data_IF_601938035071
#
_entry.id   IF_601938035071
#
_cell.length_a   1.000
_cell.length_b   1.000
_cell.length_c   1.000
_cell.angle_alpha   90.00
_cell.angle_beta   90.00
_cell.angle_gamma   90.00
#
_symmetry.space_group_name_H-M   'P 1'
#
loop_
_entity.id
_entity.type
_entity.pdbx_description
1 polymer ?
#
# COMPACT_ATOMS: atom_id res chain seq x y z
N UNK A 1 -54.57 1.78 8.81
CA UNK A 1 -54.10 0.88 9.54
C UNK A 1 -52.42 0.70 9.17
N UNK A 2 -51.76 1.91 9.25
CA UNK A 2 -50.44 1.52 8.25
C UNK A 2 -49.17 2.01 9.21
N UNK A 3 -50.10 2.93 10.30
CA UNK A 3 -48.60 3.70 10.81
C UNK A 3 -48.30 3.08 12.07
N UNK A 4 -49.01 2.27 12.38
CA UNK A 4 -48.41 1.16 13.56
C UNK A 4 -47.09 -0.09 13.11
N UNK A 5 -47.08 -0.45 12.20
CA UNK A 5 -46.52 -1.43 11.37
C UNK A 5 -44.90 -0.62 11.12
N UNK A 6 -45.37 0.72 10.54
CA UNK A 6 -43.59 1.43 9.86
C UNK A 6 -42.59 1.38 11.58
N UNK A 7 -43.21 1.66 12.72
CA UNK A 7 -42.65 1.81 14.09
C UNK A 7 -42.17 1.10 14.87
N UNK A 8 -42.96 -0.38 14.59
CA UNK A 8 -42.36 -1.92 14.42
C UNK A 8 -41.21 -2.07 14.30
N UNK A 9 -40.92 -1.93 12.74
CA UNK A 9 -39.85 -2.37 12.02
C UNK A 9 -38.91 -1.61 12.50
N UNK A 10 -38.51 -0.08 12.50
CA UNK A 10 -37.49 0.81 12.62
C UNK A 10 -37.10 0.85 14.27
N UNK A 11 -37.64 0.23 15.34
CA UNK A 11 -37.40 -0.55 16.46
C UNK A 11 -36.75 -1.52 16.41
N UNK A 12 -37.26 -2.70 15.42
CA UNK A 12 -36.34 -4.17 15.47
C UNK A 12 -34.99 -3.82 14.50
N UNK A 13 -34.65 -2.95 13.87
CA UNK A 13 -33.50 -2.51 13.32
C UNK A 13 -32.46 -1.67 14.11
N UNK A 14 -33.21 -0.68 14.79
CA UNK A 14 -32.23 -0.25 15.94
C UNK A 14 -31.98 -1.43 16.50
N UNK A 15 -32.67 -2.37 17.47
CA UNK A 15 -32.01 -3.25 18.11
C UNK A 15 -30.98 -4.11 17.49
N UNK A 16 -31.59 -4.75 15.97
CA UNK A 16 -30.32 -5.26 15.16
C UNK A 16 -28.88 -4.53 15.15
N UNK A 17 -29.00 -3.01 14.76
CA UNK A 17 -27.79 -2.44 15.10
C UNK A 17 -27.35 -1.97 15.70
N UNK A 18 -27.67 -2.12 16.99
CA UNK A 18 -26.94 -1.95 18.33
C UNK A 18 -26.57 -3.87 18.61
N UNK A 19 -26.91 -4.46 18.48
CA UNK A 19 -26.52 -5.68 18.80
C UNK A 19 -25.32 -6.19 18.11
N UNK A 20 -25.29 -5.36 16.76
CA UNK A 20 -24.10 -5.89 16.10
C UNK A 20 -23.30 -4.72 16.44
N UNK A 21 -23.08 -3.54 16.71
CA UNK A 21 -22.22 -2.58 17.53
C UNK A 21 -21.62 -3.27 18.51
N UNK A 22 -22.29 -3.94 19.53
CA UNK A 22 -21.91 -4.73 20.45
C UNK A 22 -20.92 -5.69 20.28
N UNK A 23 -21.37 -6.20 19.29
CA UNK A 23 -20.46 -7.38 19.21
C UNK A 23 -19.29 -6.83 18.30
N UNK A 24 -19.32 -5.88 17.53
CA UNK A 24 -17.76 -5.72 16.72
C UNK A 24 -16.85 -4.78 17.91
N UNK A 25 -17.67 -3.93 18.85
CA UNK A 25 -17.00 -3.33 19.67
C UNK A 25 -16.24 -4.46 20.52
N UNK A 26 -16.91 -5.34 21.31
CA UNK A 26 -16.36 -6.65 21.84
C UNK A 26 -15.38 -7.39 20.88
N UNK A 27 -15.34 -7.29 20.00
CA UNK A 27 -13.97 -7.57 18.83
C UNK A 27 -13.27 -7.42 19.08
N UNK A 28 -13.06 -5.78 18.24
CA UNK A 28 -12.51 -4.62 18.31
C UNK A 28 -11.95 -4.52 19.66
N UNK A 29 -12.35 -4.96 20.81
CA UNK A 29 -11.64 -4.87 22.02
C UNK A 29 -10.73 -5.92 22.19
N UNK A 30 -11.29 -6.91 22.14
CA UNK A 30 -10.31 -8.70 22.15
C UNK A 30 -8.63 -8.58 20.85
N UNK A 31 -9.29 -7.87 19.59
CA UNK A 31 -7.79 -7.61 18.99
C UNK A 31 -6.69 -6.54 19.48
N UNK A 32 -7.53 -5.57 19.71
CA UNK A 32 -6.74 -4.27 20.84
C UNK A 32 -6.00 -4.97 21.58
N UNK A 33 -6.04 -6.18 22.42
CA UNK A 33 -5.17 -6.70 23.44
C UNK A 33 -3.99 -7.57 23.21
N UNK A 34 -3.94 -8.04 21.78
CA UNK A 34 -2.75 -8.18 20.99
C UNK A 34 -1.80 -7.47 20.07
N UNK A 35 -2.25 -6.27 20.69
CA UNK A 35 -1.81 -5.11 19.77
C UNK A 35 -0.97 -4.64 21.27
N UNK A 36 0.56 -3.85 20.97
CA UNK A 36 1.43 -2.92 21.83
C UNK A 36 1.19 -2.22 22.28
N UNK A 37 1.66 -2.20 23.71
CA UNK A 37 0.83 -1.11 24.96
C UNK A 37 0.83 0.40 24.57
N UNK A 38 1.52 0.29 23.63
CA UNK A 38 2.03 1.88 23.32
C UNK A 38 0.91 1.86 22.04
N UNK A 39 0.39 1.56 21.65
CA UNK A 39 -0.94 1.58 20.81
C UNK A 39 -2.36 1.24 21.70
N UNK A 40 -2.32 0.36 22.40
CA UNK A 40 -3.59 0.01 23.46
C UNK A 40 -3.84 1.57 23.83
N UNK A 41 -2.77 2.39 24.85
CA UNK A 41 -3.27 3.87 25.61
C UNK A 41 -3.42 4.61 24.72
N UNK A 42 -3.43 4.28 23.32
CA UNK A 42 -3.90 5.73 22.57
C UNK A 42 -5.11 5.37 21.86
N UNK A 43 -5.70 4.04 22.12
CA UNK A 43 -6.69 4.06 21.45
C UNK A 43 -7.83 4.20 22.71
N UNK A 44 -9.27 5.06 22.82
CA UNK A 44 -9.64 5.43 23.96
C UNK A 44 -10.90 4.18 23.49
N UNK A 45 -11.65 4.16 24.46
CA UNK A 45 -13.14 3.47 24.14
C UNK A 45 -14.05 3.83 23.30
N UNK A 46 -14.15 5.12 23.51
CA UNK A 46 -14.75 6.03 22.36
C UNK A 46 -14.38 5.83 20.90
N UNK A 47 -13.18 6.24 20.83
CA UNK A 47 -12.04 5.34 19.28
C UNK A 47 -12.73 4.17 19.02
N UNK A 48 -12.76 3.62 19.46
CA UNK A 48 -13.41 2.48 18.95
C UNK A 48 -14.79 2.07 19.06
N UNK A 49 -15.72 2.25 19.52
CA UNK A 49 -17.06 2.59 19.26
C UNK A 49 -17.73 3.44 18.55
N UNK A 50 -16.93 4.06 18.05
CA UNK A 50 -17.25 5.01 16.72
C UNK A 50 -16.25 4.53 15.60
N UNK A 51 -15.64 3.72 15.89
CA UNK A 51 -14.74 2.76 14.71
C UNK A 51 -16.00 1.38 14.79
N UNK A 52 -16.80 0.88 15.25
CA UNK A 52 -17.58 -0.19 15.30
C UNK A 52 -18.84 0.07 14.73
N UNK A 53 -19.43 1.64 15.10
CA UNK A 53 -20.33 2.12 14.77
C UNK A 53 -20.24 2.44 12.88
N UNK A 54 -19.09 3.03 12.25
CA UNK A 54 -18.95 3.26 11.02
C UNK A 54 -18.70 1.76 10.14
N UNK A 55 -18.48 0.62 11.16
CA UNK A 55 -18.11 -1.03 10.22
C UNK A 55 -19.29 -1.77 10.24
N UNK A 56 -20.48 -0.87 10.87
CA UNK A 56 -22.10 -1.77 11.00
C UNK A 56 -22.61 -2.17 9.80
N UNK A 57 -21.91 -1.08 8.81
CA UNK A 57 -22.75 -1.53 7.74
C UNK A 57 -21.89 -2.20 6.19
N UNK A 58 -20.84 -2.85 7.00
CA UNK A 58 -19.66 -2.75 6.03
C UNK A 58 -19.65 -2.37 4.54
N UNK A 59 -19.72 -1.18 3.88
CA UNK A 59 -19.08 -0.38 3.44
C UNK A 59 -17.78 0.24 3.46
N UNK A 60 -17.14 0.10 4.94
CA UNK A 60 -16.05 0.38 5.07
C UNK A 60 -14.91 -0.66 4.90
N UNK A 61 -15.74 -1.77 4.82
CA UNK A 61 -14.72 -2.78 4.03
C UNK A 61 -14.89 -3.19 2.87
N UNK A 62 -15.80 -2.47 2.41
CA UNK A 62 -16.06 -2.73 0.68
C UNK A 62 -14.70 -1.54 0.05
N UNK A 63 -14.53 -0.87 1.00
CA UNK A 63 -13.62 0.40 0.81
C UNK A 63 -12.20 0.14 0.86
N UNK A 64 -12.12 -0.81 2.43
CA UNK A 64 -10.58 -1.48 2.12
C UNK A 64 -9.98 -2.06 1.12
N UNK A 65 -11.29 -3.11 1.16
CA UNK A 65 -10.55 -4.27 0.21
C UNK A 65 -10.36 -3.48 -1.14
N UNK A 66 -11.43 -2.11 -2.07
CA UNK A 66 -10.86 -1.69 -2.95
C UNK A 66 -9.37 -0.98 -3.00
N UNK A 67 -9.53 -0.20 -1.81
CA UNK A 67 -8.08 0.14 -1.67
C UNK A 67 -6.86 -0.85 -1.78
N UNK A 68 -6.93 -1.42 -1.07
CA UNK A 68 -6.07 -2.88 -1.27
C UNK A 68 -5.70 -3.66 -2.52
N UNK A 69 -6.66 -3.42 -3.03
CA UNK A 69 -6.68 -4.09 -4.88
C UNK A 69 -5.72 -3.25 -5.49
N UNK A 70 -6.61 -1.64 -5.37
CA UNK A 70 -5.70 -0.98 -6.23
C UNK A 70 -3.93 -0.54 -5.66
N UNK A 71 -3.79 -0.98 -4.66
CA UNK A 71 -2.62 -0.48 -4.35
C UNK A 71 -1.46 -1.77 -4.70
N UNK A 72 -2.67 -3.43 -4.48
CA UNK A 72 -1.61 -4.70 -5.09
C UNK A 72 -1.23 -3.78 -6.50
N UNK A 73 -2.54 -4.03 -7.39
CA UNK A 73 -1.99 -3.45 -8.88
C UNK A 73 -1.06 -2.16 -9.23
N UNK A 74 -0.94 -1.39 -8.42
CA UNK A 74 0.06 0.04 -8.48
C UNK A 74 1.43 -0.95 -8.05
N UNK A 75 1.65 -1.92 -7.08
CA UNK A 75 2.97 -2.33 -6.67
C UNK A 75 3.75 -3.23 -7.73
N UNK A 76 2.40 -3.89 -8.14
CA UNK A 76 2.32 -4.85 -9.72
C UNK A 76 3.39 -4.07 -10.38
N UNK A 77 2.18 -2.68 -10.75
CA UNK A 77 3.05 -1.90 -12.14
C UNK A 77 4.63 -1.67 -11.66
N UNK A 78 4.94 -0.70 -10.57
CA UNK A 78 5.94 -0.50 -10.19
C UNK A 78 7.00 -1.69 -10.09
N UNK A 79 7.05 -2.68 -9.51
CA UNK A 79 7.83 -3.46 -9.63
C UNK A 79 7.85 -4.04 -11.34
N UNK A 80 6.85 -4.02 -12.18
CA UNK A 80 7.34 -4.69 -13.26
C UNK A 80 8.00 -3.33 -14.19
N UNK A 81 7.62 -2.28 -14.07
CA UNK A 81 8.33 -1.05 -14.61
C UNK A 81 9.93 -1.64 -14.31
N UNK A 82 10.31 -1.33 -13.01
CA UNK A 82 11.69 -1.35 -12.41
C UNK A 82 12.31 -2.62 -13.24
N UNK A 83 11.50 -3.73 -13.22
CA UNK A 83 12.16 -5.11 -13.43
C UNK A 83 12.63 -5.15 -15.01
N UNK A 84 11.64 -4.83 -15.54
CA UNK A 84 12.40 -4.18 -17.06
C UNK A 84 13.24 -3.11 -17.69
N UNK A 85 13.47 -2.09 -16.94
CA UNK A 85 14.50 -1.22 -16.63
C UNK A 85 15.44 -2.19 -16.13
N UNK A 86 16.03 -2.88 -15.34
CA UNK A 86 16.82 -3.55 -15.25
C UNK A 86 17.02 -4.72 -16.37
N UNK A 87 15.83 -5.04 -17.01
CA UNK A 87 16.48 -6.12 -18.09
C UNK A 87 16.92 -5.66 -19.14
N UNK A 88 16.59 -4.02 -19.61
CA UNK A 88 17.37 -3.67 -20.40
C UNK A 88 18.20 -2.76 -19.98
N UNK A 89 18.97 -2.47 -18.91
CA UNK A 89 20.34 -2.29 -18.48
C UNK A 89 21.40 -3.40 -18.60
N UNK A 90 20.55 -4.77 -18.48
CA UNK A 90 21.80 -6.09 -19.09
C UNK A 90 21.65 -5.92 -20.06
N UNK A 91 20.59 -5.85 -20.89
CA UNK A 91 20.90 -6.01 -22.50
C UNK A 91 22.05 -4.49 -23.16
N UNK A 92 21.60 -3.69 -22.78
CA UNK A 92 22.90 -2.18 -23.23
C UNK A 92 24.14 -2.79 -22.32
N UNK A 93 24.29 -3.59 -21.60
CA UNK A 93 25.58 -3.92 -20.94
C UNK A 93 26.37 -4.61 -21.63
N UNK A 94 25.72 -6.12 -22.72
CA UNK A 94 25.88 -7.07 -23.07
C UNK A 94 26.47 -6.54 -24.21
N UNK A 95 25.70 -5.70 -25.09
CA UNK A 95 25.40 -5.18 -26.26
C UNK A 95 26.77 -4.41 -26.67
N UNK A 96 27.34 -3.79 -25.41
CA UNK A 96 28.14 -2.82 -25.29
C UNK A 96 29.86 -4.01 -25.34
N UNK A 97 29.37 -4.90 -24.36
CA UNK A 97 31.20 -5.86 -24.17
C UNK A 97 30.98 -6.87 -25.53
N UNK A 98 30.02 -7.05 -26.63
CA UNK A 98 29.82 -7.31 -27.64
C UNK A 98 30.43 -6.89 -28.46
N UNK A 99 30.27 -4.95 -28.70
CA UNK A 99 30.79 -3.93 -29.77
C UNK A 99 32.19 -4.15 -29.70
N UNK A 100 32.36 -4.21 -27.81
CA UNK A 100 33.80 -3.91 -27.22
C UNK A 100 34.63 -4.92 -27.93
N UNK A 101 34.32 -6.36 -28.21
CA UNK A 101 34.92 -7.53 -28.48
C UNK A 101 35.06 -7.69 -29.95
N UNK A 102 33.97 -7.31 -30.89
CA UNK A 102 34.17 -6.83 -32.16
C UNK A 102 35.32 -6.19 -32.71
N UNK A 103 35.24 -5.05 -31.68
CA UNK A 103 36.03 -4.05 -32.51
C UNK A 103 37.59 -4.07 -31.57
N UNK A 104 37.63 -5.05 -30.83
CA UNK A 104 38.93 -5.74 -30.92
C UNK A 104 39.36 -6.47 -31.87
N UNK A 105 38.82 -7.23 -32.30
CA UNK A 105 38.91 -8.30 -33.69
C UNK A 105 39.56 -7.56 -35.04
N UNK A 106 38.73 -6.17 -35.05
CA UNK A 106 38.94 -5.60 -36.46
C UNK A 106 40.25 -4.09 -36.16
N UNK A 107 40.80 -4.56 -34.71
CA UNK A 107 41.65 -3.19 -34.43
C UNK A 107 43.38 -3.44 -34.73
N UNK A 108 44.10 -2.22 -35.45
CA UNK A 108 45.27 -2.39 -35.87
C UNK A 108 46.45 -2.25 -34.55
N UNK A 109 47.55 -3.02 -34.38
CA UNK A 109 47.98 -2.67 -33.31
C UNK A 109 48.76 -1.38 -32.58
N UNK A 110 48.68 -0.32 -33.71
CA UNK A 110 49.13 1.18 -33.17
C UNK A 110 47.25 1.67 -32.52
N UNK A 111 46.60 1.10 -33.06
CA UNK A 111 45.12 2.25 -32.26
C UNK A 111 44.85 1.35 -31.10
N UNK A 112 45.45 0.00 -30.72
CA UNK A 112 44.62 -0.22 -29.66
C UNK A 112 44.56 0.71 -28.29
N UNK A 113 45.93 1.40 -28.16
CA UNK A 113 45.98 1.81 -26.57
C UNK A 113 44.78 2.95 -26.62
N UNK A 114 44.10 3.64 -27.64
CA UNK A 114 43.31 4.11 -27.61
C UNK A 114 42.01 3.81 -28.23
N UNK A 115 41.54 2.78 -28.46
CA UNK A 115 40.68 2.01 -28.50
C UNK A 115 40.56 1.63 -26.82
N UNK A 116 41.38 0.77 -26.26
CA UNK A 116 41.18 0.80 -24.72
C UNK A 116 40.64 1.68 -23.72
N UNK A 117 41.35 2.97 -24.35
CA UNK A 117 41.05 3.99 -23.54
C UNK A 117 39.14 4.30 -23.64
N UNK A 118 39.13 4.38 -24.72
CA UNK A 118 37.48 4.66 -25.36
C UNK A 118 36.52 3.73 -24.69
N UNK A 119 36.81 2.38 -25.11
CA UNK A 119 36.25 1.31 -24.11
C UNK A 119 36.13 1.67 -22.96
N UNK A 120 36.99 1.74 -21.88
CA UNK A 120 37.13 1.81 -20.81
C UNK A 120 35.80 3.39 -20.52
N UNK A 121 36.04 4.60 -21.28
CA UNK A 121 35.42 5.70 -21.18
C UNK A 121 33.98 5.59 -21.15
N UNK A 122 33.53 4.18 -22.46
CA UNK A 122 32.23 3.94 -22.73
C UNK A 122 31.38 3.14 -21.84
N UNK A 123 32.42 3.01 -21.04
CA UNK A 123 31.69 1.88 -20.06
C UNK A 123 31.49 2.39 -18.69
N UNK A 124 32.69 3.35 -18.38
CA UNK A 124 32.28 4.30 -17.35
C UNK A 124 30.63 5.03 -17.37
N UNK A 125 30.68 5.88 -18.33
CA UNK A 125 29.54 6.74 -19.06
C UNK A 125 28.33 5.83 -19.17
N UNK A 126 27.87 4.43 -19.09
CA UNK A 126 27.14 3.30 -19.51
C UNK A 126 26.99 2.90 -17.91
N UNK A 127 28.24 3.24 -17.02
CA UNK A 127 27.56 2.45 -15.36
C UNK A 127 26.96 3.77 -15.01
N UNK A 128 27.60 4.87 -15.07
CA UNK A 128 26.89 6.12 -14.59
C UNK A 128 25.46 6.32 -15.11
N UNK A 129 25.27 6.18 -16.28
CA UNK A 129 23.93 6.65 -16.77
C UNK A 129 23.11 5.22 -16.31
N UNK A 130 23.26 3.91 -16.48
CA UNK A 130 22.10 3.52 -15.59
C UNK A 130 22.57 2.98 -13.95
N UNK A 131 23.24 3.59 -13.12
CA UNK A 131 23.53 4.07 -12.02
C UNK A 131 21.95 5.36 -11.85
N UNK A 132 22.04 6.17 -12.45
CA UNK A 132 21.38 7.51 -12.46
C UNK A 132 19.75 7.09 -12.90
N UNK A 133 19.75 6.00 -13.90
CA UNK A 133 18.52 5.79 -14.43
C UNK A 133 17.79 4.89 -12.90
N UNK A 134 18.00 4.11 -12.66
CA UNK A 134 17.97 2.89 -11.50
C UNK A 134 17.54 4.11 -10.54
N UNK A 135 18.83 5.37 -9.86
CA UNK A 135 18.54 5.80 -8.56
C UNK A 135 16.36 7.10 -9.11
N UNK A 136 16.71 7.39 -10.57
CA UNK A 136 15.57 7.92 -10.63
C UNK A 136 13.89 6.77 -10.66
N UNK A 137 14.78 5.83 -11.16
CA UNK A 137 13.27 4.61 -10.90
C UNK A 137 12.94 4.75 -9.52
N UNK A 138 14.28 4.55 -8.80
CA UNK A 138 13.66 4.13 -7.03
C UNK A 138 13.10 5.58 -6.38
N UNK A 139 13.47 6.54 -6.74
CA UNK A 139 12.98 7.77 -5.94
C UNK A 139 11.34 7.95 -6.65
N UNK A 140 11.16 7.68 -7.91
CA UNK A 140 10.02 7.07 -8.59
C UNK A 140 9.15 6.74 -7.53
N UNK A 141 9.26 5.21 -7.39
CA UNK A 141 8.73 4.33 -6.73
C UNK A 141 8.27 4.63 -5.11
N UNK A 142 9.14 5.55 -4.43
CA UNK A 142 8.83 6.07 -3.23
C UNK A 142 7.91 7.06 -3.69
N UNK A 143 8.12 7.75 -4.71
CA UNK A 143 7.24 9.10 -4.68
C UNK A 143 5.22 8.48 -4.79
N UNK A 144 5.60 7.35 -5.85
CA UNK A 144 4.44 7.12 -6.05
C UNK A 144 3.36 6.45 -5.07
N UNK A 145 4.24 5.67 -4.18
CA UNK A 145 4.27 5.02 -3.00
C UNK A 145 3.32 6.14 -1.52
N UNK A 146 4.27 7.10 -1.74
CA UNK A 146 4.29 8.26 -0.32
C UNK A 146 2.75 8.60 -0.93
N UNK A 147 1.97 9.19 -2.24
CA UNK A 147 1.24 9.81 -2.97
C UNK A 147 -0.16 8.61 -2.79
N UNK A 148 0.10 7.19 -2.82
CA UNK A 148 -0.80 6.75 -2.23
C UNK A 148 -0.99 6.34 -1.22
N UNK A 149 -0.13 6.54 -0.23
CA UNK A 149 -0.51 6.44 1.47
C UNK A 149 -1.42 8.16 1.82
N UNK A 150 -0.91 9.13 1.22
CA UNK A 150 -1.78 10.30 0.98
C UNK A 150 -3.12 9.87 0.12
N UNK A 151 -3.55 9.46 -0.65
CA UNK A 151 -4.86 8.79 -1.03
C UNK A 151 -5.48 8.19 -0.35
N UNK A 152 -5.07 7.08 0.14
CA UNK A 152 -5.58 6.12 1.28
C UNK A 152 -6.31 6.83 2.45
N UNK A 153 -5.64 7.47 2.82
CA UNK A 153 -5.95 8.35 4.13
C UNK A 153 -7.40 9.51 4.24
N UNK A 154 -7.33 10.56 2.89
CA UNK A 154 -7.97 10.90 2.36
C UNK A 154 -9.02 10.29 2.12
N UNK A 155 -9.52 9.11 1.15
CA UNK A 155 -10.17 8.13 1.01
C UNK A 155 -11.13 7.52 2.81
N UNK A 156 -10.17 7.07 3.41
CA UNK A 156 -10.75 6.87 4.70
C UNK A 156 -11.32 7.76 5.47
N UNK A 157 -10.70 9.36 5.31
CA UNK A 157 -10.98 10.28 6.05
C UNK A 157 -12.20 10.48 5.29
N UNK A 158 -12.91 10.68 4.08
CA UNK A 158 -13.79 11.06 3.80
C UNK A 158 -15.03 9.99 4.20
N UNK A 159 -14.52 8.48 3.74
CA UNK A 159 -15.69 7.71 4.22
C UNK A 159 -15.89 7.56 5.91
N UNK A 160 -15.54 8.47 6.39
CA UNK A 160 -16.16 8.91 8.19
C UNK A 160 -15.36 7.87 9.01
N UNK A 161 -14.82 7.08 8.55
CA UNK A 161 -13.97 6.58 9.13
C UNK A 161 -13.01 6.96 10.43
N UNK A 162 -12.88 7.24 12.04
CA UNK A 162 -12.18 7.72 12.82
C UNK A 162 -10.81 7.27 12.88
N UNK A 163 -10.33 8.20 13.23
CA UNK A 163 -8.60 8.18 13.36
C UNK A 163 -8.00 8.27 11.94
N UNK A 164 -8.48 8.38 10.75
CA UNK A 164 -7.87 8.39 9.49
C UNK A 164 -7.65 10.17 9.23
N UNK A 165 -6.91 10.66 8.91
CA UNK A 165 -6.70 12.31 8.15
C UNK A 165 -5.13 12.00 7.80
N UNK A 166 -5.23 13.09 6.46
CA UNK A 166 -3.98 13.21 5.82
C UNK A 166 -2.84 13.63 6.70
N UNK A 167 -1.39 12.81 6.84
CA UNK A 167 -0.56 13.11 7.56
C UNK A 167 0.60 12.48 6.97
N UNK A 168 1.82 13.21 7.28
CA UNK A 168 2.81 12.75 7.44
C UNK A 168 4.09 12.40 8.01
N UNK A 169 3.67 12.12 9.50
CA UNK A 169 3.82 12.08 10.60
C UNK A 169 4.18 10.48 10.76
N UNK A 170 5.49 9.72 11.10
CA UNK A 170 5.71 8.56 11.01
C UNK A 170 4.80 7.65 12.32
N UNK A 171 4.52 8.64 13.21
CA UNK A 171 3.89 7.94 14.51
C UNK A 171 2.24 7.98 13.69
N UNK A 172 1.87 8.88 13.55
CA UNK A 172 0.49 8.54 13.41
C UNK A 172 0.10 7.80 11.94
N UNK A 173 1.36 8.08 11.22
CA UNK A 173 1.00 7.01 9.69
C UNK A 173 0.54 5.11 10.44
N UNK A 174 1.69 5.17 11.72
CA UNK A 174 1.61 3.68 11.89
C UNK A 174 0.80 3.69 12.72
N UNK A 175 -0.10 4.49 13.62
CA UNK A 175 -1.77 4.63 14.19
C UNK A 175 -2.49 4.43 13.06
N UNK A 176 -2.51 4.40 11.96
CA UNK A 176 -3.74 4.67 10.99
C UNK A 176 -3.75 3.34 10.28
N UNK A 177 -2.36 2.63 10.13
CA UNK A 177 -1.80 1.31 9.67
C UNK A 177 -2.46 0.29 10.52
N UNK A 178 -2.48 1.00 11.86
CA UNK A 178 -2.98 -0.30 13.12
C UNK A 178 -3.88 -0.44 13.23
N UNK A 179 -5.13 0.84 12.58
CA UNK A 179 -6.43 0.85 12.67
C UNK A 179 -6.75 0.23 11.80
N UNK A 180 -6.02 -0.12 10.39
CA UNK A 180 -6.30 -0.58 9.42
C UNK A 180 -6.24 -2.14 9.60
N UNK A 181 -5.03 -2.67 10.13
CA UNK A 181 -5.13 -3.80 10.42
C UNK A 181 -6.16 -4.75 11.01
N UNK A 182 -6.55 -3.48 12.52
CA UNK A 182 -7.62 -4.35 13.54
C UNK A 182 -8.93 -4.20 12.22
N UNK A 183 -9.11 -3.24 11.09
CA UNK A 183 -10.59 -3.37 10.85
C UNK A 183 -10.31 -5.15 9.73
N UNK A 184 -8.96 -4.81 8.83
CA UNK A 184 -8.95 -5.94 8.36
C UNK A 184 -9.36 -7.77 8.94
N UNK A 185 -9.06 -7.57 10.60
CA UNK A 185 -8.49 -8.29 11.23
C UNK A 185 -9.98 -8.84 11.38
N UNK A 186 -10.77 -7.54 11.70
CA UNK A 186 -12.12 -8.06 12.42
C UNK A 186 -12.63 -8.82 10.74
N UNK A 187 -12.80 -7.61 9.70
CA UNK A 187 -13.57 -8.45 8.38
C UNK A 187 -13.17 -9.90 8.48
N UNK A 188 -11.61 -10.27 8.24
CA UNK A 188 -11.06 -12.28 8.21
C UNK A 188 -11.76 -12.91 8.95
N UNK A 189 -12.31 -12.35 10.43
CA UNK A 189 -12.83 -12.83 11.77
C UNK A 189 -14.72 -12.73 11.38
N UNK A 190 -15.05 -11.61 10.78
CA UNK A 190 -16.27 -12.11 10.28
C UNK A 190 -17.09 -12.83 8.86
N UNK A 191 -15.93 -12.79 7.85
CA UNK A 191 -16.12 -13.93 6.97
C UNK A 191 -16.07 -15.24 6.95
N UNK A 192 -15.19 -15.98 8.22
CA UNK A 192 -14.72 -16.79 9.15
C UNK A 192 -15.98 -17.61 9.51
N UNK A 193 -16.67 -16.67 10.52
CA UNK A 193 -18.03 -16.97 11.33
C UNK A 193 -19.12 -17.10 10.23
N UNK A 194 -19.16 -16.50 8.96
CA UNK A 194 -20.75 -16.52 8.32
C UNK A 194 -21.33 -15.18 8.27
N UNK A 195 -20.55 -14.63 9.38
CA UNK A 195 -21.38 -12.92 10.44
C UNK A 195 -21.46 -11.69 9.18
N UNK A 196 -20.95 -11.88 8.03
CA UNK A 196 -20.98 -10.74 6.78
C UNK A 196 -22.26 -10.89 6.03
N UNK A 197 -23.16 -9.94 6.13
CA UNK A 197 -24.19 -9.58 5.20
C UNK A 197 -24.07 -10.20 4.02
#
# INVERSE_FOLDING_TARGET
MDTYCSVSEDQSDAARQQERHYYLLSELQTLVKDLPSSFQQRLSYTTLSDLAQALIDGTVYEIVQGLLDIQHLMEKNLYNQRQKLHCEHRALKQDLVRKHRQALQTCKSHNLAVLKTNQRAETEALDQRVKEEQRMMDEKVVAEMDQKVLDQQNTLEKAGVQGFYITTNPQEVMMQMNLLELILKLQQKEMLSGSLP
#
